data_IF_179268853348
#
_entry.id   IF_179268853348
#
_cell.length_a   1.000
_cell.length_b   1.000
_cell.length_c   1.000
_cell.angle_alpha   90.00
_cell.angle_beta   90.00
_cell.angle_gamma   90.00
#
_symmetry.space_group_name_H-M   'P 1'
#
loop_
_entity.id
_entity.type
_entity.pdbx_description
1 polymer ?
#
# COMPACT_ATOMS: atom_id res chain seq x y z
N UNK A 1 30.93 7.66 10.84
CA UNK A 1 29.28 7.37 9.62
C UNK A 1 27.80 8.30 9.69
N UNK A 2 27.92 9.03 9.21
CA UNK A 2 26.58 9.71 8.99
C UNK A 2 25.52 9.99 8.90
N UNK A 3 24.54 10.86 9.13
CA UNK A 3 23.03 10.28 9.39
C UNK A 3 22.49 9.68 8.28
N UNK A 4 22.88 10.38 6.98
CA UNK A 4 22.54 9.96 5.84
C UNK A 4 23.05 8.01 5.55
N UNK A 5 24.02 7.61 6.15
CA UNK A 5 24.32 6.31 5.79
C UNK A 5 23.35 5.34 6.98
N UNK A 6 22.76 5.67 8.23
CA UNK A 6 21.28 5.06 8.84
C UNK A 6 20.76 5.46 7.76
N UNK A 7 20.38 6.33 7.58
CA UNK A 7 19.19 6.35 6.86
C UNK A 7 18.67 5.01 5.97
N UNK A 8 19.67 4.99 5.22
CA UNK A 8 20.09 4.00 3.85
C UNK A 8 19.84 2.67 4.24
N UNK A 9 20.31 2.61 5.44
CA UNK A 9 20.48 1.22 6.15
C UNK A 9 18.98 0.56 7.04
N UNK A 10 17.90 1.82 7.03
CA UNK A 10 16.83 1.78 7.84
C UNK A 10 15.85 1.18 6.73
N UNK A 11 15.66 2.25 5.21
CA UNK A 11 15.13 2.09 3.90
C UNK A 11 15.57 0.97 3.45
N UNK A 12 16.63 0.17 3.35
CA UNK A 12 17.44 -0.89 2.93
C UNK A 12 16.49 -2.31 3.52
N UNK A 13 16.57 -2.14 4.66
CA UNK A 13 16.07 -3.36 6.07
C UNK A 13 14.54 -3.54 5.87
N UNK A 14 13.74 -1.98 5.51
CA UNK A 14 12.42 -2.17 5.24
C UNK A 14 12.00 -3.14 3.99
N UNK A 15 12.82 -2.63 2.63
CA UNK A 15 12.59 -2.95 1.34
C UNK A 15 13.03 -4.45 1.64
N UNK A 16 14.35 -4.93 1.94
CA UNK A 16 14.49 -6.59 2.13
C UNK A 16 13.83 -7.16 2.30
N UNK A 17 12.71 -6.84 3.69
CA UNK A 17 11.31 -7.48 4.09
C UNK A 17 10.32 -7.53 2.93
N UNK A 18 9.97 -6.96 1.91
CA UNK A 18 9.19 -6.74 1.20
C UNK A 18 9.95 -7.65 -0.26
N UNK A 19 11.09 -6.70 -0.53
CA UNK A 19 11.56 -7.74 -1.70
C UNK A 19 13.17 -8.81 -1.26
N UNK A 20 12.82 -9.65 -1.15
CA UNK A 20 13.93 -10.75 -0.31
C UNK A 20 14.95 -11.19 -1.46
N UNK A 21 16.07 -11.56 -1.32
CA UNK A 21 17.10 -11.71 -2.10
C UNK A 21 16.88 -13.08 -2.57
N UNK A 22 16.09 -14.06 -1.78
CA UNK A 22 16.39 -15.30 -2.08
C UNK A 22 15.11 -15.67 -3.08
N UNK A 23 14.24 -15.09 -3.23
CA UNK A 23 13.12 -14.83 -3.90
C UNK A 23 12.19 -13.99 -4.30
N UNK A 24 11.34 -14.14 -5.44
CA UNK A 24 10.38 -13.15 -5.61
C UNK A 24 9.11 -12.62 -4.68
N UNK A 25 9.18 -11.60 -4.89
CA UNK A 25 7.91 -10.66 -3.94
C UNK A 25 6.16 -11.15 -3.82
N UNK A 26 5.62 -11.97 -2.95
CA UNK A 26 4.53 -12.54 -3.07
C UNK A 26 3.31 -11.49 -1.71
N UNK A 27 3.21 -10.60 -2.47
CA UNK A 27 1.92 -10.21 -1.60
C UNK A 27 0.79 -10.27 -1.63
N UNK A 28 0.23 -10.76 -0.33
CA UNK A 28 -1.31 -10.53 -0.71
C UNK A 28 -2.21 -9.71 0.31
N UNK A 29 -2.68 -8.84 -1.01
CA UNK A 29 -3.99 -7.89 -0.08
C UNK A 29 -5.07 -7.94 0.25
N UNK A 30 -4.98 -7.84 1.22
CA UNK A 30 -6.66 -7.66 2.27
C UNK A 30 -6.97 -6.70 3.07
N UNK A 31 -6.95 -5.35 2.21
CA UNK A 31 -6.67 -4.27 2.37
C UNK A 31 -8.70 -3.40 1.56
N UNK A 32 -9.09 -4.29 1.07
CA UNK A 32 -9.96 -3.97 0.14
C UNK A 32 -11.27 -3.27 0.36
N UNK A 33 -11.01 -3.30 1.66
CA UNK A 33 -12.42 -3.02 2.57
C UNK A 33 -12.49 -1.55 2.73
N UNK A 34 -10.87 -0.71 2.77
CA UNK A 34 -11.07 0.37 2.31
C UNK A 34 -11.18 1.27 1.19
N UNK A 35 -11.79 0.16 0.14
CA UNK A 35 -12.17 0.80 -1.29
C UNK A 35 -13.38 0.16 -1.50
N UNK A 36 -13.68 -0.97 -1.47
CA UNK A 36 -14.98 -1.38 -1.85
C UNK A 36 -16.08 -1.96 -1.05
N UNK A 37 -15.71 -1.40 0.37
CA UNK A 37 -16.24 -1.97 1.67
C UNK A 37 -16.27 -3.62 1.72
N UNK A 38 -17.69 -4.37 2.10
CA UNK A 38 -17.75 -5.71 2.23
C UNK A 38 -17.49 -6.60 1.12
N UNK A 39 -16.50 -6.97 1.04
CA UNK A 39 -16.08 -7.79 -0.09
C UNK A 39 -16.24 -9.42 0.28
N UNK A 40 -16.43 -9.88 -0.84
CA UNK A 40 -16.96 -11.66 -0.35
C UNK A 40 -15.82 -12.20 -0.67
N UNK A 41 -15.30 -13.21 0.95
CA UNK A 41 -14.28 -14.36 0.87
C UNK A 41 -13.45 -13.17 1.79
N UNK A 42 -13.53 -11.58 2.43
CA UNK A 42 -12.58 -11.06 2.56
C UNK A 42 -13.44 -10.63 4.10
N UNK A 43 -14.37 -10.53 4.76
CA UNK A 43 -15.48 -10.70 5.47
C UNK A 43 -14.77 -10.67 6.72
N UNK A 44 -13.74 -12.07 6.97
CA UNK A 44 -12.83 -11.67 8.70
C UNK A 44 -11.36 -11.86 7.68
N UNK A 45 -11.24 -11.13 7.56
CA UNK A 45 -9.27 -11.04 6.42
C UNK A 45 -8.04 -11.35 7.05
N UNK A 46 -7.88 -11.23 8.89
CA UNK A 46 -7.32 -12.01 9.85
C UNK A 46 -7.37 -13.36 9.71
N UNK A 47 -8.54 -14.03 9.34
CA UNK A 47 -9.01 -15.53 8.92
C UNK A 47 -8.56 -15.68 7.92
N UNK A 48 -8.52 -15.02 6.92
CA UNK A 48 -8.12 -14.93 5.52
C UNK A 48 -6.13 -15.24 5.87
N UNK A 49 -5.67 -14.31 6.23
CA UNK A 49 -4.20 -13.99 7.08
C UNK A 49 -4.06 -15.26 7.71
N UNK A 50 -4.47 -16.04 8.38
CA UNK A 50 -4.19 -17.20 8.81
C UNK A 50 -3.99 -18.10 8.17
N UNK A 51 -4.36 -18.61 7.20
CA UNK A 51 -4.61 -19.41 5.92
C UNK A 51 -2.92 -19.34 4.92
N UNK A 52 -2.61 -17.91 4.78
CA UNK A 52 -1.98 -17.07 3.61
C UNK A 52 -0.53 -17.62 4.71
N UNK A 53 -0.72 -16.97 5.68
CA UNK A 53 0.82 -17.72 6.48
C UNK A 53 1.23 -19.23 6.27
N UNK A 54 0.77 -19.97 6.44
CA UNK A 54 0.98 -21.18 5.90
C UNK A 54 1.48 -21.50 4.56
N UNK A 55 1.66 -20.49 4.03
CA UNK A 55 1.90 -20.95 1.95
C UNK A 55 2.99 -20.06 1.98
N UNK A 56 3.78 -20.06 1.24
CA UNK A 56 4.72 -19.19 0.98
C UNK A 56 4.96 -18.04 0.13
N UNK A 57 4.03 -17.19 0.96
CA UNK A 57 4.20 -15.34 0.80
C UNK A 57 5.24 -14.60 1.51
N UNK A 58 5.40 -13.60 1.25
CA UNK A 58 6.55 -12.28 1.67
C UNK A 58 6.01 -11.36 2.20
N UNK A 59 4.64 -10.92 2.39
CA UNK A 59 3.80 -9.94 3.23
C UNK A 59 2.39 -10.31 2.75
N UNK A 60 1.47 -9.03 3.13
CA UNK A 60 -0.02 -8.50 3.36
C UNK A 60 0.01 -7.05 3.22
N UNK A 61 -0.49 -6.81 2.58
CA UNK A 61 -0.95 -5.57 2.10
C UNK A 61 -2.63 -5.36 3.18
N UNK A 62 -2.56 -4.29 4.11
CA UNK A 62 -3.50 -4.38 4.95
C UNK A 62 -3.70 -3.14 5.71
N UNK A 63 -4.71 -2.83 6.29
CA UNK A 63 -5.42 -1.58 6.91
C UNK A 63 -5.25 -1.31 8.26
N UNK A 64 -5.43 -0.37 9.10
CA UNK A 64 -4.94 0.29 10.27
C UNK A 64 -5.83 -1.05 11.18
N UNK A 65 -6.70 -1.01 10.54
CA UNK A 65 -7.53 -2.17 11.81
C UNK A 65 -7.66 -3.81 11.58
N UNK A 66 -7.02 -3.87 10.59
CA UNK A 66 -6.34 -5.32 10.02
C UNK A 66 -4.94 -5.92 10.97
N UNK A 67 -4.19 -4.62 10.76
CA UNK A 67 -2.87 -4.65 11.88
C UNK A 67 -3.53 -5.27 13.22
N UNK A 68 -4.16 -3.92 14.16
CA UNK A 68 -4.83 -4.04 15.02
C UNK A 68 -5.05 -5.81 15.71
N UNK A 69 -6.17 -5.69 14.73
CA UNK A 69 -6.61 -6.84 14.76
C UNK A 69 -6.27 -8.53 14.81
N UNK A 70 -5.17 -8.71 13.69
CA UNK A 70 -3.68 -9.24 13.60
C UNK A 70 -2.54 -9.41 14.59
N UNK A 71 -2.50 -8.73 15.42
CA UNK A 71 -1.23 -8.29 16.13
C UNK A 71 -0.61 -9.51 16.80
N UNK A 72 -0.97 -10.55 16.89
CA UNK A 72 -0.64 -11.91 17.23
C UNK A 72 -0.27 -12.73 16.16
N UNK A 73 -0.44 -12.65 15.27
CA UNK A 73 -0.51 -13.42 13.91
C UNK A 73 1.02 -12.76 13.17
N UNK A 74 0.62 -11.57 13.03
CA UNK A 74 2.13 -10.86 12.88
C UNK A 74 3.15 -10.93 13.88
N UNK A 75 2.67 -10.72 14.70
CA UNK A 75 4.13 -10.83 15.97
C UNK A 75 4.52 -12.63 15.83
N UNK A 76 3.84 -13.56 15.70
CA UNK A 76 4.27 -14.75 15.50
C UNK A 76 4.91 -14.77 14.17
N UNK A 77 4.65 -13.87 13.18
CA UNK A 77 5.34 -13.64 11.67
C UNK A 77 6.22 -12.86 11.46
N UNK A 78 7.70 -12.59 12.36
CA UNK A 78 8.55 -11.42 12.25
C UNK A 78 9.24 -11.44 10.73
N UNK A 79 9.17 -12.63 9.78
CA UNK A 79 9.79 -12.83 8.42
C UNK A 79 8.76 -12.01 7.85
N UNK A 80 6.91 -11.93 7.65
CA UNK A 80 6.41 -11.23 7.25
C UNK A 80 6.54 -9.85 6.96
N UNK A 81 6.67 -9.74 5.63
CA UNK A 81 6.34 -7.85 5.00
C UNK A 81 5.09 -7.58 5.12
N UNK A 82 5.00 -6.04 5.98
CA UNK A 82 3.68 -5.17 6.27
C UNK A 82 3.65 -4.21 5.71
N UNK A 83 2.84 -3.85 4.80
CA UNK A 83 2.88 -2.70 3.72
C UNK A 83 0.97 -2.00 3.85
N UNK A 84 1.42 -1.02 4.93
CA UNK A 84 0.10 -0.50 4.93
C UNK A 84 -0.57 0.26 4.56
N UNK A 85 -2.24 0.21 3.72
CA UNK A 85 -3.17 1.24 3.21
C UNK A 85 -3.14 2.38 3.96
N UNK A 86 -2.81 3.64 3.25
CA UNK A 86 -3.39 4.82 4.75
C UNK A 86 -3.82 5.64 3.70
N UNK A 87 -4.80 5.04 2.30
CA UNK A 87 -5.62 6.19 1.93
C UNK A 87 -6.97 4.98 1.87
N UNK A 88 -8.20 5.67 1.64
CA UNK A 88 -9.27 4.51 1.64
C UNK A 88 -10.08 5.92 0.35
N UNK A 89 -10.59 5.10 -0.39
CA UNK A 89 -11.50 5.96 -2.00
C UNK A 89 -12.85 5.26 -1.39
N UNK A 90 -13.61 5.70 -2.36
CA UNK A 90 -14.97 5.24 -2.48
C UNK A 90 -15.38 5.73 -4.14
N UNK A 91 -15.65 4.99 -5.47
CA UNK A 91 -15.29 5.06 -6.47
C UNK A 91 -17.22 5.39 -6.87
N UNK A 92 -18.01 4.98 -5.81
CA UNK A 92 -19.52 4.94 -6.33
C UNK A 92 -20.27 5.96 -5.13
N UNK A 93 -20.04 6.50 -4.17
CA UNK A 93 -20.05 7.02 -3.01
C UNK A 93 -20.32 8.67 -3.32
N UNK A 94 -19.70 9.87 -3.99
CA UNK A 94 -19.22 10.48 -4.10
C UNK A 94 -18.21 11.30 -5.06
N UNK A 95 -18.78 11.39 -6.91
CA UNK A 95 -18.29 11.94 -7.93
C UNK A 95 -17.31 13.06 -8.00
N UNK A 96 -17.99 13.98 -6.87
CA UNK A 96 -17.81 15.37 -6.52
C UNK A 96 -16.43 15.55 -5.61
N UNK A 97 -16.38 14.70 -5.21
CA UNK A 97 -15.20 14.26 -3.58
C UNK A 97 -14.13 13.56 -4.18
N UNK A 98 -13.79 12.94 -5.17
CA UNK A 98 -13.87 11.60 -5.83
C UNK A 98 -11.84 11.62 -5.27
N UNK A 99 -11.22 12.58 -4.35
CA UNK A 99 -9.94 12.06 -4.45
C UNK A 99 -9.27 11.48 -3.57
N UNK A 100 -10.50 10.65 -2.74
CA UNK A 100 -9.85 9.82 -1.72
C UNK A 100 -9.53 10.60 -0.58
N UNK A 101 -9.34 10.01 0.77
CA UNK A 101 -8.84 10.82 1.87
C UNK A 101 -7.40 10.21 2.71
N UNK A 102 -6.71 10.37 2.90
CA UNK A 102 -5.50 9.47 4.17
C UNK A 102 -6.30 9.04 5.16
N UNK A 103 -6.42 7.90 5.66
CA UNK A 103 -7.28 7.29 6.83
C UNK A 103 -5.85 6.83 7.56
N UNK A 104 -4.34 7.36 7.43
CA UNK A 104 -3.48 6.70 8.26
C UNK A 104 -2.26 7.84 7.96
N UNK A 105 -1.56 8.49 9.26
CA UNK A 105 -0.30 8.84 8.69
C UNK A 105 0.97 7.98 8.35
N UNK A 106 1.88 8.85 7.93
CA UNK A 106 3.48 8.05 8.27
C UNK A 106 3.92 7.42 9.55
N UNK A 107 3.96 8.72 10.57
CA UNK A 107 4.09 8.29 11.39
C UNK A 107 2.96 7.35 12.55
N UNK A 108 2.05 7.61 12.20
CA UNK A 108 1.23 5.88 12.52
C UNK A 108 1.70 4.62 12.02
N UNK A 109 2.12 4.89 10.65
CA UNK A 109 3.04 3.76 10.18
C UNK A 109 3.63 2.68 10.41
N UNK A 110 4.75 3.99 10.94
CA UNK A 110 6.23 4.30 12.09
C UNK A 110 5.72 3.57 13.17
N UNK A 111 4.96 3.77 14.07
CA UNK A 111 4.54 3.38 15.06
C UNK A 111 3.48 1.98 15.48
N UNK A 112 3.19 1.59 14.66
CA UNK A 112 2.89 0.09 14.20
C UNK A 112 3.41 -0.83 13.64
N UNK A 113 5.02 -0.96 13.25
CA UNK A 113 5.95 -1.30 13.33
C UNK A 113 5.98 -1.86 11.88
N UNK A 114 4.76 -1.18 10.67
CA UNK A 114 5.24 -2.07 9.16
C UNK A 114 6.06 -1.44 8.41
N UNK A 115 6.38 -1.89 7.60
CA UNK A 115 7.46 -2.53 6.41
C UNK A 115 7.63 -1.20 5.52
N UNK A 116 6.61 -0.97 4.77
CA UNK A 116 5.97 0.08 3.84
C UNK A 116 4.49 0.93 4.10
N UNK A 117 4.36 1.98 3.53
CA UNK A 117 3.09 2.62 3.27
C UNK A 117 2.02 2.59 1.77
N UNK A 118 1.34 2.22 1.39
CA UNK A 118 0.72 2.61 0.48
C UNK A 118 -0.06 3.16 -0.01
N UNK A 119 -0.26 4.06 -1.10
CA UNK A 119 -1.43 4.50 -1.82
C UNK A 119 -1.92 4.53 -3.09
N UNK A 120 -3.21 4.17 -3.32
CA UNK A 120 -3.45 4.54 -4.53
C UNK A 120 -3.29 5.40 -5.54
N UNK A 121 -3.39 5.59 -6.52
CA UNK A 121 -3.03 6.81 -7.80
C UNK A 121 -3.95 5.75 -8.88
N UNK A 122 -5.27 6.55 -8.46
CA UNK A 122 -6.47 6.17 -9.53
C UNK A 122 -6.11 7.11 -11.44
N UNK A 123 -6.11 6.41 -12.03
CA UNK A 123 -5.45 6.97 -13.47
C UNK A 123 -7.01 7.43 -14.36
N UNK A 124 -7.44 6.61 -14.57
CA UNK A 124 -8.96 6.67 -15.29
C UNK A 124 -10.02 7.84 -14.25
N UNK A 125 -9.03 9.27 -14.19
CA UNK A 125 -10.22 9.99 -13.65
C UNK A 125 -9.48 11.66 -14.55
N UNK A 126 -10.09 12.10 -13.73
CA UNK A 126 -10.17 13.54 -14.78
C UNK A 126 -8.90 14.51 -14.28
N UNK A 127 -7.95 15.05 -14.97
CA UNK A 127 -6.80 15.90 -14.65
C UNK A 127 -6.36 16.71 -13.46
N UNK A 128 -7.89 17.54 -13.00
CA UNK A 128 -7.79 17.86 -11.55
C UNK A 128 -7.69 16.59 -10.52
N UNK A 129 -7.97 15.28 -11.02
CA UNK A 129 -8.04 14.40 -9.12
C UNK A 129 -6.72 13.75 -9.99
N UNK A 130 -6.12 13.99 -10.68
CA UNK A 130 -4.58 13.32 -11.22
C UNK A 130 -3.59 14.05 -9.98
N UNK A 131 -3.46 15.39 -10.63
CA UNK A 131 -3.11 16.53 -9.60
C UNK A 131 -3.25 16.21 -8.42
N UNK A 132 -3.86 16.17 -7.87
CA UNK A 132 -4.65 15.52 -6.85
C UNK A 132 -3.90 14.47 -6.31
N UNK A 133 -3.96 13.69 -6.97
CA UNK A 133 -3.27 12.46 -6.47
C UNK A 133 -1.88 12.44 -6.07
N UNK A 134 -0.92 13.22 -7.34
CA UNK A 134 -0.22 13.16 -7.46
C UNK A 134 0.38 14.13 -6.66
N UNK A 135 -0.30 15.30 -5.81
CA UNK A 135 0.39 15.94 -4.45
C UNK A 135 0.46 15.81 -3.42
N UNK A 136 -0.99 14.30 -3.23
CA UNK A 136 -0.81 13.49 -2.15
C UNK A 136 0.01 12.85 -2.14
N UNK A 137 0.69 11.86 -3.07
CA UNK A 137 1.59 11.24 -3.51
C UNK A 137 3.07 11.86 -2.79
N UNK A 138 3.12 12.82 -3.31
CA UNK A 138 4.26 13.52 -3.03
C UNK A 138 4.83 14.00 -1.62
N UNK A 139 3.47 14.49 -0.81
CA UNK A 139 3.34 15.37 -0.05
C UNK A 139 3.40 13.73 1.13
N UNK A 140 2.88 12.84 0.93
CA UNK A 140 3.32 11.25 1.98
C UNK A 140 4.86 11.02 1.73
N UNK A 141 5.36 11.12 0.80
CA UNK A 141 6.51 10.43 0.21
C UNK A 141 7.83 11.55 0.84
N UNK A 142 7.49 12.95 1.04
CA UNK A 142 8.27 13.92 1.77
C UNK A 142 8.04 13.56 3.25
N UNK A 143 7.20 12.96 3.57
CA UNK A 143 7.11 12.53 5.38
C UNK A 143 7.60 11.25 5.37
N UNK A 144 7.38 10.72 4.68
CA UNK A 144 7.60 9.25 4.62
C UNK A 144 9.56 9.14 4.76
N UNK A 145 10.21 9.70 3.84
CA UNK A 145 11.59 10.37 3.63
C UNK A 145 12.24 10.64 5.21
N UNK A 146 11.46 11.47 6.31
CA UNK A 146 12.05 11.69 7.43
C UNK A 146 11.89 10.43 8.02
N UNK A 147 11.38 9.75 8.00
CA UNK A 147 11.21 8.17 8.80
C UNK A 147 11.94 7.09 8.01
N UNK A 148 12.51 7.27 6.81
CA UNK A 148 13.04 6.10 6.12
C UNK A 148 11.69 4.93 5.81
N UNK A 149 10.87 5.07 5.78
CA UNK A 149 9.72 5.05 4.90
C UNK A 149 9.91 4.62 3.98
N UNK A 150 9.07 2.90 2.84
CA UNK A 150 9.46 3.08 1.85
C UNK A 150 7.90 3.65 1.68
N UNK A 151 7.76 4.08 0.28
CA UNK A 151 6.18 4.03 -0.10
C UNK A 151 6.17 3.37 -1.41
N UNK A 152 4.66 3.15 -1.44
CA UNK A 152 4.55 2.21 -2.35
C UNK A 152 3.03 2.61 -3.25
N UNK A 153 3.30 3.37 -4.42
CA UNK A 153 2.20 3.58 -5.27
C UNK A 153 1.57 2.88 -5.80
N UNK A 154 -0.05 2.94 -5.91
CA UNK A 154 -0.59 1.57 -6.50
C UNK A 154 -1.46 2.41 -7.66
N UNK A 155 -0.97 1.79 -8.65
CA UNK A 155 -1.58 2.21 -10.56
C UNK A 155 -2.66 1.75 -10.68
N UNK A 156 -4.09 2.14 -10.75
CA UNK A 156 -5.45 1.52 -10.37
C UNK A 156 -6.05 2.24 -11.43
N UNK A 157 -7.20 0.93 -12.24
CA UNK A 157 -8.16 1.86 -13.54
C UNK A 157 -9.78 1.02 -12.73
N UNK A 158 -10.54 2.34 -11.85
CA UNK A 158 -11.10 2.13 -11.37
C UNK A 158 -12.54 1.56 -12.07
N UNK A 159 -13.19 0.12 -12.04
CA UNK A 159 -14.52 -0.08 -12.77
C UNK A 159 -14.16 -0.39 -14.08
N UNK A 160 -12.90 -0.45 -15.08
CA UNK A 160 -12.77 -0.34 -16.57
C UNK A 160 -12.29 -2.17 -16.42
N UNK A 161 -12.84 -2.81 -17.61
CA UNK A 161 -12.57 -3.94 -17.63
C UNK A 161 -10.81 -4.23 -18.56
N UNK A 162 -10.24 -5.05 -18.13
CA UNK A 162 -8.86 -5.16 -18.76
C UNK A 162 -9.02 -5.55 -19.88
N UNK A 163 -8.26 -4.28 -20.87
CA UNK A 163 -7.88 -4.51 -21.94
C UNK A 163 -6.72 -4.18 -22.53
N UNK A 164 -5.88 -4.59 -24.09
CA UNK A 164 -4.39 -4.38 -24.11
C UNK A 164 -4.43 -2.23 -23.65
N UNK A 165 -5.28 -1.61 -24.07
CA UNK A 165 -4.99 -0.33 -23.95
C UNK A 165 -4.90 0.26 -22.41
N UNK A 166 -5.72 -0.55 -21.86
CA UNK A 166 -5.25 -0.27 -20.59
C UNK A 166 -4.11 -0.74 -19.42
N UNK A 167 -3.70 -2.07 -19.71
CA UNK A 167 -2.50 -2.53 -19.33
C UNK A 167 -0.91 -1.50 -19.96
N UNK A 168 -1.27 -0.92 -21.23
CA UNK A 168 -0.58 0.24 -22.02
C UNK A 168 -0.52 1.39 -21.14
N UNK A 169 -1.68 1.81 -20.63
CA UNK A 169 -2.22 2.73 -19.51
C UNK A 169 -1.44 2.70 -18.11
N UNK A 170 -1.80 1.25 -17.98
CA UNK A 170 -1.11 1.18 -16.38
C UNK A 170 0.48 1.09 -16.19
N UNK A 171 1.15 0.80 -17.67
CA UNK A 171 2.69 0.91 -17.26
C UNK A 171 3.22 2.52 -17.67
N UNK A 172 2.44 3.24 -18.63
CA UNK A 172 2.66 4.87 -18.52
C UNK A 172 2.21 5.56 -17.39
N UNK A 173 1.45 5.01 -16.07
CA UNK A 173 1.32 5.56 -15.08
C UNK A 173 2.24 4.68 -14.25
N UNK A 174 2.89 3.77 -14.27
CA UNK A 174 3.87 3.05 -13.65
C UNK A 174 5.59 3.89 -13.52
N UNK A 175 5.31 4.74 -14.99
CA UNK A 175 6.62 5.64 -15.21
C UNK A 175 6.24 6.70 -14.53
N UNK A 176 4.90 7.88 -14.27
CA UNK A 176 5.06 8.46 -13.92
C UNK A 176 5.28 8.65 -12.19
N UNK A 177 4.66 7.48 -11.90
CA UNK A 177 4.77 7.13 -10.09
C UNK A 177 6.48 6.65 -9.80
N UNK A 178 7.20 6.55 -10.63
CA UNK A 178 9.11 6.36 -10.35
C UNK A 178 9.66 7.76 -10.42
N UNK A 179 8.76 9.09 -11.18
CA UNK A 179 9.68 10.04 -11.00
C UNK A 179 8.80 10.34 -10.00
#
# INVERSE_FOLDING_TARGET
MGVEALGRYSTNYRMNRVFRPDRAALVVPIDHGLVWGRVKQLEAPVTVMKRFLKEDVTGFMVSTGIVKASEVELAASPQMARILAIDAFWPTSAPDTGTGTLVASVEDAVRMGVDCVKLLLPWNVNDVEKVQYCKRIGTVVSEASKWHMPVMAEPVFLAAPRSPEIIEAELEVARVAYD
#
